data_IF_648564553487
#
_entry.id   IF_648564553487
#
_cell.length_a   1.000
_cell.length_b   1.000
_cell.length_c   1.000
_cell.angle_alpha   90.00
_cell.angle_beta   90.00
_cell.angle_gamma   90.00
#
_symmetry.space_group_name_H-M   'P 1'
#
loop_
_entity.id
_entity.type
_entity.pdbx_description
1 polymer ?
#
# COMPACT_ATOMS: atom_id res chain seq x y z
N UNK A 1 -9.90 -19.73 -18.76
CA UNK A 1 -8.47 -19.68 -19.30
C UNK A 1 -8.14 -19.30 -17.80
N UNK A 2 -6.63 -19.83 -17.12
CA UNK A 2 -6.16 -19.49 -16.03
C UNK A 2 -4.57 -20.12 -16.72
N UNK A 3 -3.63 -19.44 -16.77
CA UNK A 3 -2.63 -19.34 -17.56
C UNK A 3 -1.53 -19.76 -17.32
N UNK A 4 -0.52 -20.17 -18.41
CA UNK A 4 1.08 -21.04 -18.31
C UNK A 4 2.39 -20.38 -17.84
N UNK A 5 2.57 -19.83 -16.61
CA UNK A 5 3.38 -19.19 -15.94
C UNK A 5 2.62 -20.07 -14.61
N UNK A 6 3.40 -20.99 -14.10
CA UNK A 6 3.77 -21.10 -13.24
C UNK A 6 4.22 -20.34 -11.64
N UNK A 7 3.35 -20.22 -11.05
CA UNK A 7 3.88 -18.63 -10.04
C UNK A 7 5.11 -18.66 -9.39
N UNK A 8 5.52 -18.07 -8.64
CA UNK A 8 6.95 -17.88 -7.80
C UNK A 8 7.03 -18.90 -6.90
N UNK A 9 5.31 -19.08 -6.24
CA UNK A 9 5.06 -19.84 -5.04
C UNK A 9 5.60 -21.72 -5.27
N UNK A 10 5.04 -21.92 -7.07
CA UNK A 10 5.36 -22.92 -7.57
C UNK A 10 6.41 -22.84 -7.49
N UNK A 11 7.57 -22.24 -8.19
CA UNK A 11 8.85 -22.16 -8.59
C UNK A 11 9.64 -22.74 -7.57
N UNK A 12 9.25 -21.88 -6.28
CA UNK A 12 10.13 -22.49 -4.90
C UNK A 12 9.81 -23.46 -4.90
N UNK A 13 8.77 -23.94 -4.24
CA UNK A 13 8.86 -25.29 -4.35
C UNK A 13 9.18 -26.79 -5.26
N UNK A 14 8.95 -26.48 -6.48
CA UNK A 14 9.92 -27.28 -7.63
C UNK A 14 10.72 -27.41 -7.33
N UNK A 15 11.93 -26.00 -6.31
CA UNK A 15 13.03 -26.14 -5.89
C UNK A 15 13.55 -26.89 -4.42
N UNK A 16 12.31 -26.60 -3.99
CA UNK A 16 12.39 -26.96 -2.60
C UNK A 16 11.32 -27.47 -1.96
N UNK A 17 10.91 -28.74 -2.48
CA UNK A 17 9.90 -29.05 -1.68
C UNK A 17 9.29 -29.16 -0.36
N UNK A 18 10.60 -28.76 0.64
CA UNK A 18 9.91 -28.71 2.32
C UNK A 18 10.01 -27.28 2.13
N UNK A 19 10.00 -26.12 1.08
CA UNK A 19 9.33 -25.02 1.89
C UNK A 19 8.21 -25.21 1.86
N UNK A 20 8.17 -24.06 3.31
CA UNK A 20 6.61 -23.59 4.10
C UNK A 20 6.62 -22.30 3.71
N UNK A 21 5.10 -22.15 2.18
CA UNK A 21 4.61 -21.11 2.43
C UNK A 21 3.41 -20.52 3.36
N UNK A 22 3.76 -19.12 3.75
CA UNK A 22 3.01 -18.24 4.99
C UNK A 22 2.25 -17.60 3.99
N UNK A 23 1.06 -17.23 3.88
CA UNK A 23 0.51 -16.60 3.45
C UNK A 23 0.26 -15.10 4.30
N UNK A 24 0.58 -13.97 3.73
CA UNK A 24 0.59 -12.86 4.24
C UNK A 24 -0.40 -12.39 4.83
N UNK A 25 -0.55 -12.12 6.33
CA UNK A 25 -1.75 -11.81 7.09
C UNK A 25 -2.40 -10.35 6.38
N UNK A 26 -1.79 -9.31 5.62
CA UNK A 26 -1.36 -7.73 5.69
C UNK A 26 -2.39 -8.65 4.27
N UNK A 27 -2.34 -9.23 3.39
CA UNK A 27 -2.43 -9.39 2.31
C UNK A 27 -4.04 -10.02 2.16
N UNK A 28 -4.07 -10.91 2.90
CA UNK A 28 -4.97 -11.71 3.40
C UNK A 28 -6.10 -10.91 3.57
N UNK A 29 -5.35 -9.84 5.08
CA UNK A 29 -6.77 -8.50 5.45
C UNK A 29 -7.36 -7.48 4.55
N UNK A 30 -6.53 -7.13 3.45
CA UNK A 30 -6.69 -6.28 2.25
C UNK A 30 -7.48 -7.24 1.87
N UNK A 31 -7.77 -8.46 1.10
CA UNK A 31 -8.63 -9.01 0.71
C UNK A 31 -10.18 -8.96 1.29
N UNK A 32 -9.94 -9.62 2.18
CA UNK A 32 -11.26 -9.40 3.34
C UNK A 32 -12.11 -8.21 2.64
N UNK A 33 -11.37 -7.40 3.33
CA UNK A 33 -11.46 -5.47 3.07
C UNK A 33 -12.08 -5.38 1.92
N UNK A 34 -11.62 -5.41 0.95
CA UNK A 34 -11.88 -5.36 -0.45
C UNK A 34 -13.10 -6.18 -0.91
N UNK A 35 -13.36 -7.61 -0.34
CA UNK A 35 -15.11 -8.18 -0.44
C UNK A 35 -15.69 -7.21 0.52
N UNK A 36 -15.46 -7.00 1.67
CA UNK A 36 -16.35 -6.60 2.22
C UNK A 36 -16.95 -4.77 1.87
N UNK A 37 -16.26 -4.20 1.06
CA UNK A 37 -16.38 -2.96 0.31
C UNK A 37 -17.56 -3.22 -0.63
N UNK A 38 -17.94 -4.65 -1.27
CA UNK A 38 -18.46 -4.75 -2.21
C UNK A 38 -19.97 -5.99 -1.71
N UNK A 39 -20.02 -6.03 -0.26
CA UNK A 39 -20.76 -6.69 0.74
C UNK A 39 -22.55 -6.29 0.27
N UNK A 40 -22.56 -5.15 0.21
CA UNK A 40 -24.10 -4.41 0.37
C UNK A 40 -23.70 -3.30 -1.31
N UNK A 41 -24.86 -2.89 -1.26
CA UNK A 41 -25.79 -2.03 -2.29
C UNK A 41 -25.22 -0.32 -2.04
N UNK A 42 -25.46 -0.39 -0.51
CA UNK A 42 -24.66 0.75 0.32
C UNK A 42 -23.36 1.17 0.05
N UNK A 43 -22.94 0.34 0.38
CA UNK A 43 -21.19 0.27 0.32
C UNK A 43 -20.72 0.22 -1.35
N UNK A 44 -21.21 -0.65 -2.43
CA UNK A 44 -20.78 -0.48 -3.52
C UNK A 44 -20.99 1.14 -3.99
N UNK A 45 -22.14 1.75 -4.06
CA UNK A 45 -22.45 2.60 -4.33
C UNK A 45 -21.54 3.74 -3.38
N UNK A 46 -21.24 3.80 -2.36
CA UNK A 46 -20.08 5.03 -1.58
C UNK A 46 -19.05 5.04 -2.35
N UNK A 47 -18.12 3.89 -2.41
CA UNK A 47 -16.95 3.60 -3.22
C UNK A 47 -17.09 4.24 -4.89
N UNK A 48 -18.25 3.56 -5.19
CA UNK A 48 -18.74 4.36 -6.53
C UNK A 48 -18.58 5.54 -6.60
N UNK A 49 -19.38 6.65 -5.93
CA UNK A 49 -19.49 7.79 -5.65
C UNK A 49 -18.09 8.26 -5.62
N UNK A 50 -16.87 8.35 -4.44
CA UNK A 50 -15.97 8.22 -4.53
C UNK A 50 -14.53 8.23 -5.23
N UNK A 51 -15.10 6.69 -5.95
CA UNK A 51 -14.46 6.89 -7.40
C UNK A 51 -14.25 7.60 -8.77
N UNK A 52 -16.19 7.89 -8.91
CA UNK A 52 -16.27 9.09 -9.77
C UNK A 52 -16.17 10.50 -9.40
N UNK A 53 -15.75 11.32 -8.00
CA UNK A 53 -14.91 12.35 -7.51
C UNK A 53 -13.77 12.46 -8.31
N UNK A 54 -13.17 11.24 -7.71
CA UNK A 54 -11.54 11.34 -7.74
C UNK A 54 -11.47 11.36 -9.86
N UNK A 55 -11.58 10.35 -10.37
CA UNK A 55 -12.28 10.13 -11.87
C UNK A 55 -12.54 11.77 -12.57
N UNK A 56 -13.77 12.68 -11.95
CA UNK A 56 -14.17 13.83 -12.51
C UNK A 56 -12.49 14.81 -12.28
N UNK A 57 -12.30 15.08 -11.32
CA UNK A 57 -11.18 15.91 -10.84
C UNK A 57 -9.98 15.75 -11.64
N UNK A 58 -9.55 14.07 -11.37
CA UNK A 58 -8.48 13.88 -11.78
C UNK A 58 -8.26 14.17 -13.28
N UNK A 59 -9.21 14.30 -13.86
CA UNK A 59 -8.89 14.01 -15.61
C UNK A 59 -8.41 15.40 -16.36
N UNK A 60 -8.50 16.70 -15.65
CA UNK A 60 -7.83 17.68 -15.90
C UNK A 60 -6.97 18.60 -15.02
N UNK A 61 -6.16 19.11 -15.10
CA UNK A 61 -5.03 20.17 -14.32
C UNK A 61 -6.40 21.46 -13.98
N UNK A 62 -7.01 21.60 -14.62
CA UNK A 62 -8.18 22.69 -13.80
C UNK A 62 -8.94 22.67 -13.16
N UNK A 63 -9.47 21.11 -13.38
CA UNK A 63 -10.62 20.84 -12.68
C UNK A 63 -9.93 20.39 -11.09
N UNK A 64 -8.74 19.67 -11.22
CA UNK A 64 -8.08 19.33 -10.04
C UNK A 64 -7.54 20.86 -9.15
N UNK A 65 -7.30 21.64 -10.37
CA UNK A 65 -6.74 22.84 -9.33
C UNK A 65 -8.39 23.75 -8.72
N UNK A 66 -9.57 23.51 -9.19
CA UNK A 66 -10.64 23.60 -8.73
C UNK A 66 -10.97 23.48 -7.77
N UNK A 67 -10.65 21.82 -7.54
CA UNK A 67 -10.50 21.11 -6.21
C UNK A 67 -9.75 21.10 -4.87
N UNK A 68 -8.50 21.62 -5.20
CA UNK A 68 -7.87 21.76 -4.40
C UNK A 68 -7.89 23.76 -3.76
N UNK A 69 -8.78 24.48 -4.54
CA UNK A 69 -8.91 26.01 -3.84
C UNK A 69 -9.56 25.44 -2.63
N UNK A 70 -10.54 24.70 -3.05
CA UNK A 70 -11.85 24.14 -1.52
C UNK A 70 -10.98 23.24 -0.63
N UNK A 71 -10.08 22.19 -1.20
CA UNK A 71 -10.17 21.48 -0.22
C UNK A 71 -8.25 21.83 0.55
N UNK A 72 -8.47 22.58 1.98
CA UNK A 72 -7.25 22.61 2.62
C UNK A 72 -6.72 21.76 3.57
N UNK A 73 -7.59 20.44 3.81
CA UNK A 73 -6.83 19.90 5.10
C UNK A 73 -6.20 18.30 4.48
N UNK A 74 -7.65 17.65 3.47
CA UNK A 74 -6.92 16.30 3.01
C UNK A 74 -7.35 16.45 1.14
N UNK A 75 -6.40 15.58 0.71
CA UNK A 75 -6.33 15.54 -0.76
C UNK A 75 -7.15 14.14 -1.23
N UNK A 76 -8.32 14.24 -1.93
CA UNK A 76 -8.67 13.16 -2.77
C UNK A 76 -7.59 12.14 -3.24
N UNK A 77 -7.60 10.90 -2.90
CA UNK A 77 -6.66 9.54 -3.61
C UNK A 77 -7.57 8.77 -4.41
N UNK A 78 -7.11 8.28 -5.28
CA UNK A 78 -7.16 7.47 -6.09
C UNK A 78 -7.62 5.79 -5.45
N UNK A 79 -8.79 5.50 -5.39
CA UNK A 79 -8.90 4.09 -5.41
C UNK A 79 -8.79 3.13 -6.13
N UNK A 80 -7.85 1.96 -4.97
CA UNK A 80 -7.25 0.88 -5.51
C UNK A 80 -8.00 0.04 -5.12
N UNK A 81 -8.16 -1.23 -5.89
CA UNK A 81 -8.43 -2.39 -5.78
C UNK A 81 -7.41 -3.77 -4.85
N UNK A 82 -6.47 -3.17 -4.49
CA UNK A 82 -5.50 -3.68 -4.19
C UNK A 82 -4.78 -3.14 -3.01
N UNK A 83 -4.94 -1.67 -2.41
CA UNK A 83 -4.38 -1.07 -1.48
C UNK A 83 -5.36 -0.38 -1.30
N UNK A 84 -5.96 -1.17 -0.03
CA UNK A 84 -6.62 -0.56 1.29
C UNK A 84 -7.09 1.06 1.80
N UNK A 85 -5.47 1.22 1.75
CA UNK A 85 -4.99 2.50 2.34
C UNK A 85 -5.14 3.51 1.22
N UNK A 86 -5.25 3.23 0.51
CA UNK A 86 -6.04 4.10 -0.27
C UNK A 86 -7.36 4.75 -0.44
N UNK A 87 -8.19 4.15 -0.37
CA UNK A 87 -9.49 3.67 0.87
C UNK A 87 -9.62 4.89 1.67
N UNK A 88 -9.34 4.42 2.70
CA UNK A 88 -8.81 4.99 3.82
C UNK A 88 -8.68 6.75 3.56
N UNK A 89 -7.81 6.95 2.75
CA UNK A 89 -7.58 8.35 2.85
C UNK A 89 -8.23 8.89 1.74
N UNK A 90 -9.01 7.91 1.01
CA UNK A 90 -10.31 9.05 -0.01
C UNK A 90 -11.60 9.51 0.90
N UNK A 91 -11.82 8.41 2.00
CA UNK A 91 -12.80 8.57 2.85
C UNK A 91 -12.82 9.65 3.77
N UNK A 92 -11.99 9.36 4.40
CA UNK A 92 -10.90 10.70 5.40
C UNK A 92 -11.50 12.02 4.62
N UNK A 93 -10.99 12.36 3.47
CA UNK A 93 -10.90 13.36 2.75
C UNK A 93 -12.04 14.07 2.45
N UNK A 94 -13.17 13.14 1.73
CA UNK A 94 -14.59 13.41 1.62
C UNK A 94 -15.24 13.78 2.78
N UNK A 95 -14.81 12.58 4.21
CA UNK A 95 -15.74 12.89 4.95
C UNK A 95 -15.30 14.27 6.16
N UNK A 96 -14.17 14.82 6.15
CA UNK A 96 -14.08 15.80 6.90
C UNK A 96 -14.04 17.10 5.96
N UNK A 97 -14.68 17.04 4.72
CA UNK A 97 -14.30 18.45 3.84
C UNK A 97 -15.52 17.90 2.94
N UNK A 98 -16.74 17.65 3.26
CA UNK A 98 -17.86 16.51 2.11
C UNK A 98 -18.52 18.30 1.57
N UNK A 99 -18.63 19.70 2.63
CA UNK A 99 -19.01 20.41 2.08
C UNK A 99 -18.26 21.09 0.93
N UNK A 100 -16.64 20.88 1.22
CA UNK A 100 -15.80 22.00 -0.16
C UNK A 100 -15.88 21.28 -0.59
N UNK A 101 -15.89 19.75 -0.88
CA UNK A 101 -16.26 18.84 -1.95
C UNK A 101 -17.37 18.88 -2.76
N UNK A 102 -18.60 19.11 -2.34
CA UNK A 102 -20.06 19.67 -2.52
C UNK A 102 -20.04 20.92 -3.36
N UNK A 103 -19.09 22.05 -2.94
CA UNK A 103 -18.84 23.37 -3.72
C UNK A 103 -18.32 23.29 -4.35
N UNK A 104 -16.84 22.76 -4.45
CA UNK A 104 -16.16 22.68 -5.65
C UNK A 104 -16.95 22.10 -6.76
N UNK A 105 -17.48 20.95 -6.61
CA UNK A 105 -18.95 20.53 -7.94
C UNK A 105 -19.60 21.52 -8.40
N UNK A 106 -19.78 22.20 -7.75
CA UNK A 106 -21.08 23.50 -7.88
C UNK A 106 -20.06 24.36 -8.95
N UNK A 107 -19.08 24.97 -7.78
CA UNK A 107 -18.23 25.41 -9.05
C UNK A 107 -17.92 24.65 -10.09
N UNK A 108 -17.29 23.83 -10.88
CA UNK A 108 -17.04 23.15 -11.28
C UNK A 108 -18.34 22.95 -12.48
N UNK A 109 -19.50 22.79 -11.77
CA UNK A 109 -21.03 22.79 -12.69
C UNK A 109 -20.81 23.68 -13.71
N UNK A 110 -20.70 25.14 -12.85
CA UNK A 110 -21.42 26.52 -13.04
C UNK A 110 -20.04 26.49 -14.16
N UNK A 111 -19.25 26.77 -14.03
CA UNK A 111 -18.10 26.98 -15.68
C UNK A 111 -17.85 25.93 -16.60
N UNK A 112 -18.46 25.43 -16.37
CA UNK A 112 -18.45 24.16 -17.70
C UNK A 112 -20.33 24.21 -18.11
N UNK A 113 -20.83 24.69 -17.38
CA UNK A 113 -22.77 24.93 -17.90
C UNK A 113 -22.52 25.27 -19.45
N UNK A 114 -21.91 25.80 -20.65
CA UNK A 114 -21.68 26.32 -21.59
C UNK A 114 -21.07 25.49 -22.43
N UNK A 115 -19.85 25.02 -21.86
CA UNK A 115 -18.92 24.27 -22.84
C UNK A 115 -18.72 22.89 -22.70
N UNK A 116 -19.14 21.93 -21.74
CA UNK A 116 -19.35 20.88 -21.75
C UNK A 116 -20.18 20.35 -20.93
N UNK A 117 -21.41 20.24 -21.15
CA UNK A 117 -22.84 19.64 -20.91
C UNK A 117 -22.94 18.73 -20.10
N UNK A 118 -22.17 17.29 -20.45
CA UNK A 118 -21.54 16.40 -19.52
C UNK A 118 -20.61 16.46 -18.15
N UNK A 119 -19.92 17.17 -18.87
CA UNK A 119 -19.25 17.32 -17.19
C UNK A 119 -19.97 18.15 -16.28
N UNK A 120 -20.70 19.55 -16.41
CA UNK A 120 -21.22 19.92 -15.50
C UNK A 120 -22.72 19.53 -15.27
N UNK A 121 -23.34 18.13 -15.86
CA UNK A 121 -24.06 17.20 -15.31
C UNK A 121 -23.46 16.18 -14.69
N UNK A 122 -22.58 15.89 -14.47
CA UNK A 122 -21.89 14.97 -13.19
C UNK A 122 -21.18 15.34 -12.55
N UNK A 123 -20.44 16.68 -12.63
CA UNK A 123 -20.62 17.41 -11.25
C UNK A 123 -22.15 17.72 -10.12
N UNK A 124 -22.71 18.16 -11.20
CA UNK A 124 -24.26 18.21 -10.41
C UNK A 124 -24.48 16.73 -9.92
N UNK A 125 -24.58 15.83 -10.36
CA UNK A 125 -25.19 14.46 -10.37
C UNK A 125 -24.34 13.87 -8.68
N UNK A 126 -23.42 14.31 -9.02
CA UNK A 126 -22.07 13.92 -7.74
C UNK A 126 -22.60 14.77 -6.54
N UNK A 127 -22.82 16.16 -6.69
CA UNK A 127 -22.99 17.21 -5.68
C UNK A 127 -24.55 16.74 -4.77
N UNK A 128 -25.55 16.05 -5.67
CA UNK A 128 -26.88 15.50 -5.69
C UNK A 128 -26.52 14.45 -4.49
N UNK A 129 -25.75 13.07 -5.26
CA UNK A 129 -25.26 12.05 -4.09
C UNK A 129 -24.63 12.39 -3.09
N UNK A 130 -23.74 13.17 -2.89
CA UNK A 130 -23.17 13.89 -1.54
C UNK A 130 -24.16 14.27 -0.76
N UNK A 131 -25.23 14.67 -1.02
CA UNK A 131 -26.42 14.77 0.00
C UNK A 131 -27.52 14.25 0.08
N UNK A 132 -27.08 12.83 -0.45
CA UNK A 132 -27.98 11.58 -0.18
C UNK A 132 -27.82 10.72 1.00
N UNK A 133 -28.71 10.77 2.05
CA UNK A 133 -28.34 10.61 3.43
C UNK A 133 -27.83 8.85 3.69
N UNK A 134 -28.41 8.10 2.52
CA UNK A 134 -27.78 7.01 2.83
C UNK A 134 -25.82 6.76 2.29
N UNK A 135 -25.62 7.89 1.51
CA UNK A 135 -24.33 7.90 1.17
C UNK A 135 -23.31 8.39 2.36
N UNK A 136 -23.95 9.56 3.34
CA UNK A 136 -23.78 10.55 4.06
C UNK A 136 -23.11 9.14 5.16
N UNK A 137 -24.57 8.35 5.30
CA UNK A 137 -24.60 7.79 6.55
C UNK A 137 -22.99 6.65 6.53
N UNK A 138 -23.33 5.70 4.96
CA UNK A 138 -22.25 4.94 4.21
C UNK A 138 -20.68 5.48 4.82
N UNK A 139 -20.56 7.07 4.22
CA UNK A 139 -18.98 7.80 4.14
C UNK A 139 -18.41 7.51 5.77
N UNK A 140 -19.80 7.91 6.86
CA UNK A 140 -19.26 7.63 8.19
C UNK A 140 -18.93 6.51 8.66
N UNK A 141 -19.72 5.43 8.52
CA UNK A 141 -20.01 4.01 9.02
C UNK A 141 -18.35 3.59 8.53
N UNK A 142 -18.55 3.45 7.18
CA UNK A 142 -16.96 3.43 6.41
C UNK A 142 -15.56 3.31 7.03
N UNK A 143 -15.83 4.87 7.27
CA UNK A 143 -14.34 5.49 7.71
C UNK A 143 -14.38 5.05 9.06
N UNK A 144 -15.26 4.89 9.85
CA UNK A 144 -14.58 4.22 11.54
C UNK A 144 -14.67 2.67 11.27
N UNK A 145 -14.79 2.08 10.05
CA UNK A 145 -14.51 0.60 9.93
C UNK A 145 -13.02 0.95 9.55
N UNK A 146 -12.62 1.54 8.60
CA UNK A 146 -11.34 1.70 7.92
C UNK A 146 -10.36 2.45 8.95
N UNK A 147 -10.85 3.17 9.77
CA UNK A 147 -10.06 3.46 10.88
C UNK A 147 -9.22 2.52 11.94
N UNK A 148 -10.23 1.98 12.49
CA UNK A 148 -9.90 0.49 13.18
C UNK A 148 -8.55 0.05 12.36
N UNK A 149 -9.26 -0.43 10.94
CA UNK A 149 -8.86 -1.38 10.11
C UNK A 149 -6.88 -1.14 10.35
N UNK A 150 -6.79 0.26 9.99
CA UNK A 150 -5.67 1.36 9.57
C UNK A 150 -4.69 1.03 11.06
N UNK A 151 -5.82 1.17 11.76
CA UNK A 151 -4.43 0.80 13.40
C UNK A 151 -4.22 -0.69 13.24
N UNK A 152 -5.20 -1.73 13.28
CA UNK A 152 -4.28 -3.34 13.19
C UNK A 152 -3.31 -3.42 11.80
N UNK A 153 -3.97 -2.70 10.73
CA UNK A 153 -2.86 -3.11 9.68
C UNK A 153 -1.85 -2.43 9.96
N UNK A 154 -1.51 -1.13 10.58
CA UNK A 154 -0.09 -0.67 10.83
C UNK A 154 0.67 -1.21 12.29
N UNK A 155 -0.04 -1.92 12.89
CA UNK A 155 0.71 -2.62 13.81
C UNK A 155 1.05 -3.83 13.84
N UNK A 156 0.52 -4.52 12.53
CA UNK A 156 0.88 -5.54 12.07
C UNK A 156 2.11 -5.34 11.03
N UNK A 157 1.92 -3.84 10.53
CA UNK A 157 3.03 -3.60 9.70
C UNK A 157 4.24 -3.19 10.29
N UNK A 158 4.27 -2.91 11.54
CA UNK A 158 5.68 -2.80 13.02
C UNK A 158 6.29 -3.87 13.11
N UNK A 159 7.78 -3.52 13.37
CA UNK A 159 9.20 -3.75 13.10
C UNK A 159 8.96 -5.00 14.60
N UNK A 160 8.14 -4.62 15.45
CA UNK A 160 8.35 -5.19 17.12
C UNK A 160 6.65 -6.17 16.96
N UNK A 161 6.32 -6.64 16.15
CA UNK A 161 5.28 -7.64 16.10
C UNK A 161 6.17 -8.89 15.08
N UNK A 162 6.55 -9.56 16.31
CA UNK A 162 7.20 -10.98 15.74
C UNK A 162 5.88 -11.86 16.44
N UNK A 163 4.86 -11.87 15.21
CA UNK A 163 3.85 -12.80 15.18
C UNK A 163 4.42 -14.30 15.45
N UNK A 164 5.52 -14.64 15.00
CA UNK A 164 6.35 -15.97 14.81
C UNK A 164 6.49 -16.35 16.28
N UNK A 165 7.26 -15.33 17.13
CA UNK A 165 7.92 -15.35 18.45
C UNK A 165 6.38 -15.81 19.09
N UNK A 166 5.30 -14.82 19.35
CA UNK A 166 4.44 -14.81 20.00
C UNK A 166 3.45 -15.83 19.53
N UNK A 167 3.18 -16.98 18.70
CA UNK A 167 2.83 -18.15 17.97
C UNK A 167 3.31 -19.27 18.75
N UNK A 168 4.77 -19.11 18.48
CA UNK A 168 5.59 -20.31 19.08
C UNK A 168 5.56 -20.38 20.77
N UNK A 169 5.47 -18.70 21.27
CA UNK A 169 5.11 -19.00 22.80
C UNK A 169 4.08 -20.11 23.07
N UNK A 170 2.41 -19.47 22.57
CA UNK A 170 1.76 -20.06 22.45
C UNK A 170 1.82 -21.59 22.45
N UNK A 171 2.62 -22.05 21.34
CA UNK A 171 2.31 -23.71 21.25
C UNK A 171 3.41 -24.10 22.16
N UNK A 172 4.20 -23.15 22.68
CA UNK A 172 5.06 -23.68 24.00
C UNK A 172 6.52 -24.29 23.19
N UNK A 173 6.71 -23.54 21.61
CA UNK A 173 7.93 -24.32 21.23
C UNK A 173 8.72 -22.87 20.96
N UNK A 174 9.96 -23.04 21.62
CA UNK A 174 11.27 -22.16 21.94
C UNK A 174 10.92 -21.29 20.58
N UNK A 175 11.41 -20.25 20.61
CA UNK A 175 11.38 -19.37 18.68
C UNK A 175 13.03 -19.57 18.81
N UNK A 176 13.22 -20.42 18.33
CA UNK A 176 14.75 -19.94 17.44
C UNK A 176 14.80 -19.72 16.21
N UNK A 177 14.11 -18.20 15.92
CA UNK A 177 14.96 -17.56 14.67
C UNK A 177 16.55 -16.73 14.57
N UNK A 178 16.42 -17.35 13.66
CA UNK A 178 17.84 -17.01 13.25
C UNK A 178 17.65 -15.92 12.86
N UNK A 179 18.18 -14.40 13.11
CA UNK A 179 18.17 -13.27 12.12
C UNK A 179 18.25 -13.26 10.98
N UNK A 180 17.69 -13.14 10.07
CA UNK A 180 17.51 -13.04 8.24
C UNK A 180 18.82 -11.80 8.24
N UNK A 181 19.55 -12.17 7.98
CA UNK A 181 20.66 -11.18 7.70
C UNK A 181 20.34 -10.64 6.16
N UNK A 182 20.06 -9.28 6.04
CA UNK A 182 19.29 -8.71 5.01
C UNK A 182 20.68 -8.70 3.97
N UNK A 183 21.01 -9.41 3.05
CA UNK A 183 22.01 -9.82 1.92
C UNK A 183 21.14 -8.26 0.90
N UNK A 184 21.88 -7.49 1.21
CA UNK A 184 21.94 -6.45 -0.77
C UNK A 184 21.91 -7.10 -1.84
N UNK A 185 22.07 -7.70 -2.69
CA UNK A 185 22.79 -8.21 -3.90
C UNK A 185 21.85 -7.18 -4.78
N UNK A 186 22.99 -7.29 -6.04
CA UNK A 186 22.99 -6.30 -7.09
C UNK A 186 22.08 -7.14 -8.14
N UNK A 187 21.93 -6.85 -8.82
CA UNK A 187 21.23 -7.81 -9.94
C UNK A 187 22.09 -8.64 -11.01
N UNK A 188 23.11 -9.60 -11.06
CA UNK A 188 23.91 -10.31 -11.72
C UNK A 188 25.02 -10.70 -11.07
N UNK A 189 25.23 -10.95 -9.66
CA UNK A 189 26.44 -11.45 -8.97
C UNK A 189 26.09 -12.36 -8.33
N UNK A 190 26.66 -13.37 -8.96
CA UNK A 190 27.17 -15.03 -8.08
C UNK A 190 28.31 -15.06 -7.91
N UNK A 191 28.40 -14.25 -6.36
CA UNK A 191 29.31 -14.77 -5.24
C UNK A 191 28.75 -15.02 -4.05
N UNK A 192 29.22 -16.44 -3.32
CA UNK A 192 28.77 -16.97 -2.34
C UNK A 192 29.86 -15.84 -1.48
N UNK A 193 29.95 -14.89 -1.08
CA UNK A 193 30.79 -14.85 0.04
C UNK A 193 29.67 -14.15 1.54
N UNK A 194 29.88 -15.47 2.35
CA UNK A 194 29.13 -15.27 3.73
C UNK A 194 30.13 -14.10 4.18
N UNK A 195 29.55 -13.36 5.23
CA UNK A 195 30.10 -11.86 5.34
C UNK A 195 31.24 -12.54 6.92
N UNK A 196 32.29 -11.98 6.76
CA UNK A 196 33.36 -12.10 7.85
C UNK A 196 32.99 -11.72 9.56
N UNK A 197 32.16 -12.74 10.11
CA UNK A 197 31.93 -12.36 11.43
C UNK A 197 32.85 -12.20 12.42
N UNK A 198 33.79 -12.89 12.10
CA UNK A 198 35.01 -12.57 13.24
C UNK A 198 35.88 -11.20 12.94
N UNK A 199 36.13 -10.35 14.17
CA UNK A 199 37.00 -9.54 14.00
C UNK A 199 38.81 -10.03 13.25
N UNK A 200 39.29 -11.00 14.20
CA UNK A 200 40.34 -11.14 13.83
C UNK A 200 40.23 -11.67 12.01
N UNK A 201 39.58 -12.15 11.73
CA UNK A 201 39.13 -12.84 9.82
C UNK A 201 38.91 -11.73 8.83
N UNK A 202 38.41 -10.68 9.61
CA UNK A 202 38.20 -9.00 8.85
C UNK A 202 39.56 -8.59 8.67
N UNK A 203 40.15 -8.57 10.13
CA UNK A 203 41.50 -7.54 9.76
C UNK A 203 42.50 -8.71 9.11
N UNK A 204 42.57 -10.05 9.08
CA UNK A 204 43.27 -10.69 8.20
C UNK A 204 43.65 -10.75 6.30
N UNK A 205 41.82 -10.53 5.87
CA UNK A 205 41.62 -10.28 5.05
C UNK A 205 41.29 -8.94 4.27
N UNK A 206 41.09 -7.98 5.05
CA UNK A 206 40.75 -6.47 4.76
C UNK A 206 41.82 -5.87 4.76
N UNK A 207 42.95 -5.53 5.88
CA UNK A 207 43.66 -5.22 5.92
C UNK A 207 45.61 -6.15 5.84
N UNK A 208 45.57 -7.06 6.75
CA UNK A 208 46.90 -8.21 6.72
C UNK A 208 46.99 -8.14 5.43
N UNK A 209 46.56 -9.03 3.91
CA UNK A 209 46.53 -9.52 3.26
C UNK A 209 46.87 -8.62 2.03
N UNK A 210 45.81 -7.59 2.15
CA UNK A 210 46.21 -6.40 1.33
C UNK A 210 47.53 -5.49 1.63
N UNK A 211 47.95 -5.33 2.58
CA UNK A 211 49.39 -5.12 3.36
C UNK A 211 50.81 -6.22 2.56
N UNK A 212 50.40 -7.26 2.87
CA UNK A 212 50.96 -7.65 2.68
C UNK A 212 51.53 -8.20 0.98
N UNK A 213 50.19 -8.09 -0.02
CA UNK A 213 50.02 -7.79 -1.23
C UNK A 213 50.45 -6.86 -1.79
N UNK A 214 50.58 -5.86 -1.74
CA UNK A 214 50.82 -4.27 -1.79
C UNK A 214 52.82 -4.00 -1.70
N UNK A 215 53.23 -4.75 -0.48
CA UNK A 215 54.24 -5.14 -0.04
C UNK A 215 55.01 -5.81 -0.95
N UNK A 216 55.01 -7.13 -1.44
CA UNK A 216 55.09 -8.19 -2.54
C UNK A 216 55.02 -7.70 -4.09
N UNK A 217 53.72 -6.76 -4.16
CA UNK A 217 53.70 -5.46 -5.33
C UNK A 217 55.21 -4.94 -5.63
N UNK A 218 55.72 -4.30 -4.10
CA UNK A 218 56.00 -3.04 -4.44
C UNK A 218 57.39 -4.15 -4.52
N UNK A 219 58.37 -4.81 -3.98
CA UNK A 219 59.64 -5.63 -4.11
C UNK A 219 59.61 -6.69 -5.61
N UNK A 220 58.45 -6.63 -6.09
CA UNK A 220 58.53 -6.96 -7.38
C UNK A 220 58.86 -5.60 -8.82
N UNK A 221 59.06 -4.32 -8.39
CA UNK A 221 59.53 -3.59 -9.10
C UNK A 221 61.43 -3.12 -8.51
#
# INVERSE_FOLDING_TARGET
MKRKNIGVQKRILDLNPLAFFVPCGCHSYNLVLCDAAKSSVKSVTLFGVLQRLFTLFSASINRWEILTDYLRLYSLKKLSDTRWEAKINNVKAVRYQICDVHDALVTLANETEKSDVTISHEAITLAEQLKDFGVIVSLFVWYEILFQINIVSKSLQSKNVDLASDLAKELQIEPVFKPMQRIKRQAGEMATDKPIESPEKKFEIEFFNKLLDTSLMSMKE
#
